data_IF_539447578844
#
_entry.id   IF_539447578844
#
_cell.length_a   1.000
_cell.length_b   1.000
_cell.length_c   1.000
_cell.angle_alpha   90.00
_cell.angle_beta   90.00
_cell.angle_gamma   90.00
#
_symmetry.space_group_name_H-M   'P 1'
#
loop_
_entity.id
_entity.type
_entity.pdbx_description
1 polymer ?
#
# COMPACT_ATOMS: atom_id res chain seq x y z
N UNK A 1 26.19 18.26 0.93
CA UNK A 1 24.64 18.81 0.39
C UNK A 1 23.99 18.18 -0.97
N UNK A 2 23.28 17.09 -1.00
CA UNK A 2 22.87 16.49 -2.65
C UNK A 2 22.46 17.49 -3.46
N UNK A 3 22.81 17.62 -4.57
CA UNK A 3 22.22 18.61 -5.30
C UNK A 3 20.70 18.56 -6.22
N UNK A 4 20.20 17.49 -5.80
CA UNK A 4 18.85 17.20 -6.49
C UNK A 4 17.86 17.52 -5.20
N UNK A 5 18.16 17.88 -4.39
CA UNK A 5 17.18 17.82 -2.94
C UNK A 5 16.13 19.19 -3.32
N UNK A 6 17.40 20.50 -3.91
CA UNK A 6 16.57 21.31 -4.25
C UNK A 6 15.51 21.53 -5.18
N UNK A 7 15.95 21.00 -6.80
CA UNK A 7 14.74 20.58 -7.58
C UNK A 7 13.54 19.93 -6.98
N UNK A 8 13.98 18.41 -6.38
CA UNK A 8 12.90 17.52 -5.46
C UNK A 8 11.78 18.55 -4.85
N UNK A 9 12.34 19.41 -3.60
CA UNK A 9 11.71 19.91 -3.23
C UNK A 9 10.94 20.83 -3.80
N UNK A 10 11.20 21.61 -4.47
CA UNK A 10 10.37 22.72 -5.54
C UNK A 10 9.41 21.68 -6.44
N UNK A 11 9.39 20.65 -6.99
CA UNK A 11 8.34 19.70 -7.44
C UNK A 11 7.90 19.68 -6.48
N UNK A 12 7.70 19.05 -5.01
CA UNK A 12 7.11 18.27 -4.01
C UNK A 12 6.51 19.59 -3.59
N UNK A 13 6.58 20.76 -3.53
CA UNK A 13 5.81 22.40 -3.52
C UNK A 13 4.78 22.30 -4.52
N UNK A 14 5.03 22.27 -5.84
CA UNK A 14 3.79 22.46 -6.86
C UNK A 14 2.88 21.81 -6.97
N UNK A 15 3.58 20.23 -6.35
CA UNK A 15 2.83 18.65 -6.67
C UNK A 15 1.87 19.46 -4.94
N UNK A 16 1.88 19.56 -3.86
CA UNK A 16 1.58 19.38 -3.25
C UNK A 16 0.16 20.36 -2.75
N UNK A 17 0.44 21.76 -3.73
CA UNK A 17 -0.39 23.04 -4.14
C UNK A 17 -1.47 21.94 -5.23
N UNK A 18 -1.05 21.08 -5.77
CA UNK A 18 -1.78 20.91 -6.87
C UNK A 18 -2.76 19.44 -6.20
N UNK A 19 -2.07 18.62 -5.82
CA UNK A 19 -2.65 17.48 -5.22
C UNK A 19 -3.77 17.67 -4.12
N UNK A 20 -3.45 18.72 -3.11
CA UNK A 20 -4.02 18.99 -2.09
C UNK A 20 -4.47 20.67 -1.91
N UNK A 21 -5.72 20.81 -2.84
CA UNK A 21 -5.87 22.37 -3.12
C UNK A 21 -6.49 22.84 -1.75
N UNK A 22 -7.59 22.42 -1.10
CA UNK A 22 -8.05 23.03 -0.19
C UNK A 22 -8.54 22.07 1.00
N UNK A 23 -8.61 21.86 2.15
CA UNK A 23 -9.64 21.44 2.71
C UNK A 23 -11.00 20.45 2.58
N UNK A 24 -11.67 20.83 1.62
CA UNK A 24 -12.76 20.52 1.42
C UNK A 24 -12.07 19.40 0.47
N UNK A 25 -11.97 19.73 -0.39
CA UNK A 25 -11.13 18.66 -1.06
C UNK A 25 -10.60 17.36 -0.41
N UNK A 26 -9.90 17.38 0.24
CA UNK A 26 -9.29 16.39 1.18
C UNK A 26 -10.18 15.63 2.15
N UNK A 27 -11.30 16.72 2.57
CA UNK A 27 -11.92 15.63 3.57
C UNK A 27 -13.22 14.60 2.17
N UNK A 28 -13.41 15.04 1.45
CA UNK A 28 -14.43 14.48 0.27
C UNK A 28 -13.18 13.46 -0.31
N UNK A 29 -11.87 13.32 -1.03
CA UNK A 29 -11.40 12.43 -0.87
C UNK A 29 -11.11 11.05 0.05
N UNK A 30 -10.53 11.70 1.26
CA UNK A 30 -10.85 10.72 2.88
C UNK A 30 -11.96 9.91 2.86
N UNK A 31 -13.20 10.57 2.67
CA UNK A 31 -14.26 9.44 2.61
C UNK A 31 -14.53 8.29 1.39
N UNK A 32 -13.90 8.40 0.52
CA UNK A 32 -13.66 7.44 -0.44
C UNK A 32 -12.01 6.73 -0.38
N UNK A 33 -11.12 6.99 0.72
CA UNK A 33 -10.21 6.59 0.62
C UNK A 33 -10.07 5.16 1.36
N UNK A 34 -10.73 4.82 2.50
CA UNK A 34 -11.25 3.82 3.20
C UNK A 34 -11.86 1.95 2.41
N UNK A 35 -12.36 2.34 1.39
CA UNK A 35 -12.74 1.84 0.57
C UNK A 35 -11.13 1.37 -0.43
N UNK A 36 -10.55 2.20 -1.29
CA UNK A 36 -9.26 1.35 -1.56
C UNK A 36 -8.45 1.14 -0.57
N UNK A 37 -8.38 1.23 0.53
CA UNK A 37 -7.47 1.03 1.26
C UNK A 37 -7.34 -0.94 1.77
N UNK A 38 -8.91 -1.06 2.07
CA UNK A 38 -9.28 -2.02 2.19
C UNK A 38 -8.65 -3.69 1.48
N UNK A 39 -8.06 -3.02 -0.16
CA UNK A 39 -7.58 -3.91 -0.61
C UNK A 39 -6.07 -4.47 -0.30
N UNK A 40 -5.21 -3.12 0.69
CA UNK A 40 -4.53 -3.16 1.17
C UNK A 40 -4.36 -3.73 2.67
N UNK A 41 -5.59 -3.60 3.34
CA UNK A 41 -5.25 -3.49 5.21
C UNK A 41 -6.32 -4.97 4.96
N UNK A 42 -6.71 -5.44 4.15
CA UNK A 42 -7.90 -6.98 4.52
C UNK A 42 -7.19 -7.86 3.50
N UNK A 43 -7.25 -7.19 2.19
CA UNK A 43 -6.55 -8.34 0.90
C UNK A 43 -5.49 -9.06 0.90
N UNK A 44 -4.46 -7.90 1.20
CA UNK A 44 -3.28 -8.38 1.51
C UNK A 44 -2.96 -9.34 2.71
N UNK A 45 -3.32 -9.08 3.49
CA UNK A 45 -3.10 -10.24 5.05
C UNK A 45 -3.61 -11.48 4.64
N UNK A 46 -5.39 -11.48 4.34
CA UNK A 46 -5.27 -12.85 3.78
C UNK A 46 -4.69 -13.29 3.02
N UNK A 47 -4.07 -13.05 1.51
CA UNK A 47 -3.41 -13.55 0.46
C UNK A 47 -2.22 -14.20 0.89
N UNK A 48 -1.81 -13.34 2.11
CA UNK A 48 -0.80 -13.90 2.96
C UNK A 48 -0.66 -14.72 3.17
N UNK A 49 -2.26 -15.32 4.56
CA UNK A 49 -2.44 -15.86 5.09
C UNK A 49 -2.70 -16.95 4.34
N UNK A 50 -3.17 -17.27 3.13
CA UNK A 50 -3.97 -18.28 1.95
C UNK A 50 -2.41 -18.90 1.51
N UNK A 51 -1.36 -18.23 0.95
CA UNK A 51 -0.12 -18.59 0.30
C UNK A 51 0.35 -19.53 1.96
N UNK A 52 0.46 -18.80 3.05
CA UNK A 52 1.29 -19.24 3.98
C UNK A 52 0.90 -20.93 4.30
N UNK A 53 -0.46 -21.17 4.77
CA UNK A 53 -1.59 -22.00 4.56
C UNK A 53 -0.69 -22.89 3.03
N UNK A 54 -0.90 -22.53 1.95
CA UNK A 54 -0.54 -23.92 0.66
C UNK A 54 0.85 -24.14 0.21
N UNK A 55 1.26 -23.14 1.28
CA UNK A 55 3.11 -23.88 1.63
C UNK A 55 3.55 -24.86 2.10
N UNK A 56 2.59 -24.59 3.49
CA UNK A 56 2.31 -25.80 4.68
C UNK A 56 2.01 -26.94 4.08
N UNK A 57 0.71 -27.05 3.05
CA UNK A 57 0.13 -28.19 2.87
C UNK A 57 0.93 -28.50 1.72
N UNK A 58 1.91 -28.32 0.98
CA UNK A 58 2.37 -28.44 0.04
C UNK A 58 3.70 -29.34 0.59
N UNK A 59 4.61 -28.97 1.89
CA UNK A 59 5.74 -29.13 2.57
C UNK A 59 5.42 -30.59 3.36
N UNK A 60 3.97 -30.48 4.06
CA UNK A 60 3.56 -31.82 4.37
C UNK A 60 3.25 -32.97 3.24
N UNK A 61 2.58 -32.60 2.29
CA UNK A 61 2.30 -33.22 1.24
C UNK A 61 3.88 -34.01 0.47
N UNK A 62 5.10 -33.15 0.96
CA UNK A 62 6.31 -33.74 0.48
C UNK A 62 6.80 -34.74 1.39
N UNK A 63 6.64 -35.18 2.36
CA UNK A 63 7.29 -35.91 3.77
C UNK A 63 6.74 -37.34 3.32
N UNK A 64 7.72 -38.15 3.05
CA UNK A 64 7.70 -39.73 2.25
C UNK A 64 7.54 -40.25 4.07
N UNK A 65 5.93 -40.85 4.24
CA UNK A 65 6.20 -41.77 5.01
C UNK A 65 7.41 -43.04 5.10
N UNK A 66 7.07 -42.88 6.73
CA UNK A 66 8.21 -43.51 6.99
C UNK A 66 8.31 -45.22 6.73
#
# INVERSE_FOLDING_TARGET
>A
MNPLVLPLLLIAIVLAYSIWPNTSYLIEFFQVWPLYSIVFGVFLPLLLWMLGKLKRHRAAAKKPSP
#
